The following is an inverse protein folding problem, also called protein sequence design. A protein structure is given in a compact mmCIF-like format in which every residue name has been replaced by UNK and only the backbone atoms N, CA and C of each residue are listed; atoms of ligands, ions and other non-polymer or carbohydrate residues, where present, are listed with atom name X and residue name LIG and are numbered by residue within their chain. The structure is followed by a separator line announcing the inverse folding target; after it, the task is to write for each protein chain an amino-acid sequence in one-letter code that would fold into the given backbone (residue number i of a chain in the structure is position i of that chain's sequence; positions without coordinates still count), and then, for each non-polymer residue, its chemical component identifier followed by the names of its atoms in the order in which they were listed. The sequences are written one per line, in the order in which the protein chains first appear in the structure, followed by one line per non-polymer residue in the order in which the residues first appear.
data_IF_678138778218
#
_entry.id   IF_678138778218
#
_cell.length_a   1.000
_cell.length_b   1.000
_cell.length_c   1.000
_cell.angle_alpha   90.00
_cell.angle_beta   90.00
_cell.angle_gamma   90.00
#
_symmetry.space_group_name_H-M   'P 1'
#
loop_
_entity.id
_entity.type
_entity.pdbx_description
1 polymer ?
#
# COMPACT_ATOMS: atom_id res chain seq x y z
N UNK A 1 7.67 -35.12 1.25
CA UNK A 1 6.52 -34.81 1.43
C UNK A 1 6.07 -34.64 2.77
N UNK A 2 6.86 -33.79 3.91
CA UNK A 2 7.12 -33.57 5.44
C UNK A 2 5.45 -33.98 6.64
N UNK A 3 4.81 -33.25 5.71
CA UNK A 3 3.24 -33.00 6.30
C UNK A 3 2.54 -34.53 6.00
N UNK A 4 2.47 -35.36 4.92
CA UNK A 4 2.19 -36.87 4.76
C UNK A 4 2.42 -37.64 5.62
N UNK A 5 4.11 -37.75 5.76
CA UNK A 5 4.68 -38.82 7.03
C UNK A 5 4.16 -38.58 8.22
N UNK A 6 4.12 -37.09 8.71
CA UNK A 6 3.44 -36.54 9.87
C UNK A 6 1.53 -36.86 10.06
N UNK A 7 1.17 -36.72 9.03
CA UNK A 7 -0.06 -37.30 8.87
C UNK A 7 -0.45 -38.76 9.05
N UNK A 8 0.62 -39.96 8.29
CA UNK A 8 0.25 -41.12 8.33
C UNK A 8 1.20 -41.66 9.76
N UNK A 9 2.20 -40.86 10.49
CA UNK A 9 2.39 -41.23 11.60
C UNK A 9 0.90 -41.06 12.89
N UNK A 10 0.46 -40.56 12.64
CA UNK A 10 -1.04 -40.12 13.67
C UNK A 10 -2.02 -40.98 13.09
N UNK A 11 -1.90 -41.77 12.29
CA UNK A 11 -2.77 -42.65 11.84
C UNK A 11 -3.73 -41.91 10.71
N UNK A 12 -3.47 -41.56 10.08
CA UNK A 12 -4.18 -41.27 8.85
C UNK A 12 -3.68 -42.44 7.80
N UNK A 13 -4.60 -42.49 6.75
CA UNK A 13 -3.87 -43.36 5.42
C UNK A 13 -3.23 -42.57 4.55
N UNK A 14 -2.55 -43.27 3.66
CA UNK A 14 -1.84 -42.39 2.56
C UNK A 14 -2.98 -41.76 1.89
N UNK A 15 -3.67 -41.98 1.38
CA UNK A 15 -4.92 -41.45 0.53
C UNK A 15 -5.61 -39.84 1.76
N UNK A 16 -5.51 -40.24 2.36
CA UNK A 16 -6.33 -39.14 3.58
C UNK A 16 -5.29 -38.46 3.92
N UNK A 17 -3.78 -38.56 4.03
CA UNK A 17 -2.92 -37.42 4.22
C UNK A 17 -2.76 -36.70 3.24
N UNK A 18 -2.50 -36.74 1.86
CA UNK A 18 -2.42 -36.79 0.58
C UNK A 18 -3.13 -35.52 0.46
N UNK A 19 -4.49 -36.01 0.78
CA UNK A 19 -5.66 -34.73 0.68
C UNK A 19 -5.79 -34.02 1.46
N UNK A 20 -5.67 -34.23 2.91
CA UNK A 20 -5.05 -33.54 3.55
C UNK A 20 -3.43 -32.04 3.63
N UNK A 21 -2.94 -32.89 3.38
CA UNK A 21 -1.19 -31.71 2.78
C UNK A 21 -1.91 -30.99 1.83
N UNK A 22 -2.66 -31.37 0.86
CA UNK A 22 -3.22 -30.43 -0.61
C UNK A 22 -4.15 -29.59 -0.26
N UNK A 23 -5.28 -29.64 0.70
CA UNK A 23 -5.81 -28.75 1.64
C UNK A 23 -4.93 -27.87 2.51
N UNK A 24 -3.91 -27.96 3.17
CA UNK A 24 -3.11 -27.05 3.61
C UNK A 24 -2.21 -26.43 2.79
N UNK A 25 -1.39 -27.05 1.82
CA UNK A 25 -0.99 -26.23 0.56
C UNK A 25 -1.39 -25.09 0.09
N UNK A 26 -3.20 -25.74 -0.22
CA UNK A 26 -3.75 -24.82 -1.17
C UNK A 26 -4.10 -23.19 -0.04
N UNK A 27 -4.56 -23.89 1.12
CA UNK A 27 -4.53 -22.83 2.31
C UNK A 27 -3.69 -21.93 2.37
N UNK A 28 -2.54 -22.35 2.54
CA UNK A 28 -1.20 -21.83 2.62
C UNK A 28 -0.88 -20.97 1.76
N UNK A 29 -1.38 -20.77 0.25
CA UNK A 29 -1.27 -20.36 -1.34
C UNK A 29 -2.03 -19.39 -0.71
N UNK A 30 -3.64 -19.79 -0.66
CA UNK A 30 -4.37 -18.69 -0.90
C UNK A 30 -4.52 -17.70 0.21
N UNK A 31 -4.35 -17.76 1.53
CA UNK A 31 -3.67 -16.86 2.65
C UNK A 31 -2.30 -15.88 2.48
N UNK A 32 -1.19 -16.39 1.66
CA UNK A 32 -0.17 -15.97 1.23
C UNK A 32 -1.17 -14.89 0.05
N UNK A 33 -1.75 -14.89 -0.73
CA UNK A 33 -2.13 -14.32 -1.74
C UNK A 33 -3.29 -13.01 -1.29
N UNK A 34 -4.15 -13.57 -0.49
CA UNK A 34 -4.80 -12.66 0.38
C UNK A 34 -3.95 -11.86 1.09
N UNK A 35 -3.31 -12.30 1.68
CA UNK A 35 -2.00 -11.35 2.45
C UNK A 35 -1.13 -10.08 1.65
N UNK A 36 -0.83 -10.83 0.77
CA UNK A 36 -0.26 -10.10 -0.73
C UNK A 36 -1.27 -8.82 -1.16
N UNK A 37 -2.78 -9.13 -1.34
CA UNK A 37 -3.42 -8.11 -2.52
C UNK A 37 -3.94 -7.13 -0.49
N UNK A 38 -3.94 -7.50 0.67
CA UNK A 38 -3.93 -6.91 1.62
C UNK A 38 -3.19 -5.57 1.64
N UNK A 39 -1.79 -5.46 1.47
CA UNK A 39 -0.56 -5.25 1.61
C UNK A 39 -0.33 -4.23 0.55
N UNK A 40 -0.74 -4.46 -0.47
CA UNK A 40 -0.89 -3.76 -1.73
C UNK A 40 -1.89 -3.09 -1.73
N UNK A 41 -3.61 -3.36 -1.73
CA UNK A 41 -4.54 -2.29 -1.13
C UNK A 41 -4.04 -0.99 -0.29
N UNK A 42 -3.54 -1.25 1.08
CA UNK A 42 -2.82 -0.42 1.74
C UNK A 42 -2.23 0.56 1.31
N UNK A 43 -0.59 -0.16 0.15
CA UNK A 43 0.07 0.91 -0.20
C UNK A 43 -0.71 1.66 -1.22
N UNK A 44 -1.35 1.18 -1.98
CA UNK A 44 -1.95 2.17 -2.92
C UNK A 44 -2.85 3.69 -2.40
N UNK A 45 -3.59 2.58 -1.44
CA UNK A 45 -4.34 3.53 -0.66
C UNK A 45 -3.56 4.83 0.23
N UNK A 46 -2.39 4.36 0.48
CA UNK A 46 -1.33 5.23 1.08
C UNK A 46 -0.93 6.14 0.48
N UNK A 47 -0.29 5.94 -0.77
CA UNK A 47 0.31 6.43 -2.05
C UNK A 47 -0.95 7.05 -2.49
N UNK A 48 -2.15 6.93 -2.69
CA UNK A 48 -3.05 8.17 -3.43
C UNK A 48 -3.33 8.98 -2.45
N UNK A 49 -3.29 8.97 -0.69
CA UNK A 49 -3.21 9.99 0.17
C UNK A 49 -2.05 10.99 0.28
N UNK A 50 -0.71 9.86 -0.12
CA UNK A 50 -0.01 11.37 0.00
C UNK A 50 0.12 11.99 -2.01
N UNK A 51 -0.31 11.50 -1.97
CA UNK A 51 -0.08 11.98 -3.68
C UNK A 51 -1.32 13.40 -3.43
N UNK A 52 -2.27 13.27 -3.26
CA UNK A 52 -3.80 13.99 -2.96
C UNK A 52 -3.10 15.33 -1.94
N UNK A 53 -2.34 15.03 -0.76
CA UNK A 53 -1.83 16.08 1.04
C UNK A 53 -0.74 16.83 -0.40
N UNK A 54 0.24 16.36 -1.20
CA UNK A 54 1.07 17.03 -1.75
C UNK A 54 0.85 18.04 -2.51
N UNK A 55 -0.67 17.39 -3.34
CA UNK A 55 -1.26 18.17 -4.75
C UNK A 55 -2.22 19.59 -4.10
N UNK A 56 -2.48 19.44 -3.10
CA UNK A 56 -2.98 20.54 -2.03
C UNK A 56 -2.15 21.18 -1.75
N UNK A 57 -1.36 20.94 -1.15
CA UNK A 57 0.02 21.95 -0.70
C UNK A 57 0.82 22.54 -1.73
N UNK A 58 1.06 22.17 -2.77
CA UNK A 58 1.41 22.65 -3.97
C UNK A 58 0.71 23.93 -4.29
N UNK A 59 -1.02 23.49 -4.18
CA UNK A 59 -1.72 24.17 -4.68
C UNK A 59 -2.05 25.96 -4.01
N UNK A 60 -2.02 25.34 -2.63
CA UNK A 60 -1.84 26.52 -1.51
C UNK A 60 -0.67 27.40 -1.47
N UNK A 61 0.52 26.97 -1.89
CA UNK A 61 1.43 27.85 -2.03
C UNK A 61 1.95 28.36 -3.24
N UNK A 62 1.22 27.82 -4.52
CA UNK A 62 1.36 28.58 -6.02
C UNK A 62 0.11 29.51 -5.55
N UNK A 63 -0.99 29.63 -4.88
CA UNK A 63 -2.12 30.48 -4.31
C UNK A 63 -1.21 31.41 -3.47
N UNK A 64 -0.78 31.34 -2.89
CA UNK A 64 0.17 32.35 -1.60
C UNK A 64 1.58 33.14 -2.76
N UNK A 65 2.02 32.48 -3.09
CA UNK A 65 3.20 32.96 -4.35
C UNK A 65 2.59 34.27 -5.55
N UNK A 66 1.17 33.93 -5.95
CA UNK A 66 0.52 34.87 -6.67
C UNK A 66 -0.11 35.80 -6.07
N UNK A 67 -0.20 35.13 -5.05
CA UNK A 67 -0.58 37.00 -4.40
C UNK A 67 0.30 37.82 -3.35
N UNK A 68 2.03 37.28 -3.31
CA UNK A 68 2.58 38.20 -3.15
C UNK A 68 3.60 38.77 -3.73
N UNK A 69 3.35 38.66 -5.48
CA UNK A 69 3.57 39.08 -6.25
C UNK A 69 3.40 40.59 -6.97
N UNK A 70 1.79 41.10 -6.63
CA UNK A 70 1.46 42.53 -6.46
C UNK A 70 2.53 43.10 -5.53
N UNK A 71 2.18 42.38 -4.11
CA UNK A 71 2.61 43.50 -3.17
C UNK A 71 4.19 43.69 -3.24
N UNK A 72 5.12 42.37 -3.76
CA UNK A 72 6.51 43.04 -3.97
C UNK A 72 6.67 44.10 -5.18
N UNK A 73 5.69 44.24 -6.21
CA UNK A 73 5.79 44.80 -7.17
C UNK A 73 5.27 46.46 -6.61
N UNK A 74 4.56 46.60 -6.03
CA UNK A 74 4.05 47.69 -5.27
C UNK A 74 5.35 48.07 -4.24
N UNK A 75 5.82 47.61 -3.27
CA UNK A 75 7.11 47.81 -2.99
C UNK A 75 8.06 48.23 -3.33
N UNK A 76 8.61 47.78 -4.38
CA UNK A 76 9.33 48.00 -5.47
C UNK A 76 9.20 49.41 -5.79
N UNK A 77 8.17 49.51 -6.59
CA UNK A 77 7.77 50.73 -7.26
C UNK A 77 7.92 51.94 -6.36
N UNK A 78 7.55 51.86 -5.01
CA UNK A 78 7.82 52.81 -3.85
C UNK A 78 9.03 52.90 -4.01
N UNK A 79 9.95 52.62 -3.35
CA UNK A 79 11.29 52.82 -3.21
C UNK A 79 12.31 53.15 -4.76
N UNK A 80 11.34 53.58 -5.90
CA UNK A 80 12.35 53.91 -6.74
C UNK A 80 11.69 55.46 -7.21
N UNK A 81 10.37 55.68 -7.25
CA UNK A 81 9.50 57.13 -6.80
C UNK A 81 10.01 57.79 -5.89
#
# INVERSE_FOLDING_TARGET
MLITKELESIGFTNEQSETLADVIEQSHIDGQQSLKEFINNKFDNFSREIRNEMKLSISELETRLKSSQPELRIKYSAIIA
#
